data_IF_410020162037
#
_entry.id   IF_410020162037
#
_cell.length_a   1.000
_cell.length_b   1.000
_cell.length_c   1.000
_cell.angle_alpha   90.00
_cell.angle_beta   90.00
_cell.angle_gamma   90.00
#
_symmetry.space_group_name_H-M   'P 1'
#
loop_
_entity.id
_entity.type
_entity.pdbx_description
1 polymer ?
#
# COMPACT_ATOMS: atom_id res chain seq x y z
N UNK A 1 22.95 2.75 -2.18
CA UNK A 1 23.35 3.74 -1.76
C UNK A 1 24.43 4.13 -0.85
N UNK A 2 25.66 4.41 -0.83
CA UNK A 2 25.91 5.16 0.92
C UNK A 2 25.97 5.58 1.84
N UNK A 3 26.21 6.26 2.20
CA UNK A 3 26.09 7.49 3.56
C UNK A 3 26.99 8.53 2.85
N UNK A 4 26.61 9.57 2.81
CA UNK A 4 27.07 10.91 2.60
C UNK A 4 28.51 10.77 3.93
N UNK A 5 29.69 10.52 3.02
CA UNK A 5 30.74 11.27 4.16
C UNK A 5 31.03 12.25 4.70
N UNK A 6 30.92 13.65 3.56
CA UNK A 6 31.04 14.98 4.37
C UNK A 6 29.93 14.86 5.05
N UNK A 7 28.43 14.65 5.48
CA UNK A 7 27.78 14.67 6.22
C UNK A 7 28.16 13.97 7.52
N UNK A 8 28.63 12.74 7.67
CA UNK A 8 29.50 12.03 9.11
C UNK A 8 30.12 12.65 9.18
N UNK A 9 31.40 13.07 8.89
CA UNK A 9 32.68 13.81 9.44
C UNK A 9 32.14 14.73 10.19
N UNK A 10 31.20 15.65 9.09
CA UNK A 10 30.76 17.39 9.76
C UNK A 10 29.89 16.79 11.30
N UNK A 11 29.52 15.53 11.19
CA UNK A 11 28.56 15.34 12.54
C UNK A 11 29.21 15.07 14.27
N UNK A 12 30.61 14.10 13.36
CA UNK A 12 31.47 13.89 14.15
C UNK A 12 32.27 14.64 14.74
N UNK A 13 32.95 15.36 13.58
CA UNK A 13 33.85 16.59 13.94
C UNK A 13 33.07 18.05 14.66
N UNK A 14 32.01 17.96 14.77
CA UNK A 14 31.53 19.25 15.29
C UNK A 14 30.34 18.43 16.50
N UNK A 15 30.44 17.05 17.16
CA UNK A 15 29.90 16.90 18.08
C UNK A 15 28.50 17.04 18.20
N UNK A 16 27.30 16.95 16.96
CA UNK A 16 26.20 16.81 16.66
C UNK A 16 25.93 15.90 17.63
N UNK A 17 25.13 15.56 18.20
CA UNK A 17 24.29 14.46 18.79
C UNK A 17 22.82 14.60 19.01
N UNK A 18 22.43 15.61 18.02
CA UNK A 18 20.82 15.49 18.03
C UNK A 18 20.46 13.77 17.00
N UNK A 19 19.62 13.75 17.41
CA UNK A 19 19.10 12.11 16.50
C UNK A 19 20.21 11.59 16.03
N UNK A 20 21.52 11.00 16.98
CA UNK A 20 22.93 10.37 16.85
C UNK A 20 22.66 9.60 17.99
N UNK A 21 22.87 7.94 17.29
CA UNK A 21 23.14 7.02 18.33
C UNK A 21 24.47 6.66 18.26
N UNK A 22 25.57 6.72 19.48
CA UNK A 22 26.30 6.37 19.63
C UNK A 22 27.04 4.82 19.82
N UNK A 23 27.83 3.74 19.60
CA UNK A 23 28.01 2.79 19.90
C UNK A 23 29.29 2.30 19.88
N UNK A 24 30.44 1.55 20.78
CA UNK A 24 31.48 0.67 20.45
C UNK A 24 30.46 -0.53 19.53
N UNK A 25 31.51 -1.66 19.43
CA UNK A 25 31.28 -2.60 18.18
C UNK A 25 30.32 -3.34 18.62
N UNK A 26 29.78 -3.72 19.53
CA UNK A 26 28.98 -4.97 20.37
C UNK A 26 27.62 -4.70 20.14
N UNK A 27 26.90 -4.59 18.84
CA UNK A 27 25.32 -4.67 18.67
C UNK A 27 25.09 -6.26 18.15
N UNK A 28 23.64 -6.43 19.04
CA UNK A 28 23.16 -7.35 18.55
C UNK A 28 21.95 -6.86 17.30
N UNK A 29 21.73 -7.60 16.61
CA UNK A 29 21.01 -7.17 15.30
C UNK A 29 19.34 -6.94 15.50
N UNK A 30 19.37 -7.32 16.54
CA UNK A 30 18.02 -6.68 18.13
C UNK A 30 18.21 -5.40 18.16
N UNK A 31 19.25 -5.10 18.65
CA UNK A 31 19.65 -3.86 20.04
C UNK A 31 19.75 -2.84 18.24
N UNK A 32 20.03 -3.17 17.25
CA UNK A 32 20.14 -2.77 16.17
C UNK A 32 19.09 -2.50 15.25
N UNK A 33 17.79 -3.18 15.17
CA UNK A 33 17.08 -2.97 14.69
C UNK A 33 15.62 -1.89 15.91
N UNK A 34 16.03 -2.13 16.81
CA UNK A 34 15.80 -1.17 18.15
C UNK A 34 15.78 0.63 17.91
N UNK A 35 16.93 0.67 17.63
CA UNK A 35 17.79 1.97 17.20
C UNK A 35 16.66 1.73 15.95
N UNK A 36 17.06 1.31 15.01
CA UNK A 36 16.56 1.58 13.13
C UNK A 36 15.11 2.30 13.70
N UNK A 37 14.53 1.34 13.84
CA UNK A 37 13.02 1.32 14.67
C UNK A 37 12.71 2.90 15.32
N UNK A 38 13.24 3.15 15.93
CA UNK A 38 12.89 4.55 17.29
C UNK A 38 13.66 5.53 16.43
N UNK A 39 14.45 5.35 15.42
CA UNK A 39 14.81 6.80 14.97
C UNK A 39 13.98 6.92 13.38
N UNK A 40 13.62 5.81 12.41
CA UNK A 40 12.45 6.01 11.89
C UNK A 40 11.56 6.41 11.88
N UNK A 41 10.59 5.89 13.49
CA UNK A 41 9.06 7.05 14.24
C UNK A 41 9.77 7.97 14.28
N UNK A 42 10.44 8.78 14.28
CA UNK A 42 10.58 10.11 15.36
C UNK A 42 11.20 10.73 13.56
N UNK A 43 12.24 11.24 13.69
CA UNK A 43 12.57 12.59 12.49
C UNK A 43 13.85 11.86 11.72
N UNK A 44 14.29 10.50 11.64
CA UNK A 44 15.33 9.93 11.33
C UNK A 44 16.50 10.28 11.68
N UNK A 45 17.62 9.56 11.46
CA UNK A 45 18.78 9.94 11.92
C UNK A 45 19.91 9.38 11.35
N UNK A 46 20.90 9.02 12.51
CA UNK A 46 22.41 8.53 12.43
C UNK A 46 22.45 7.54 13.30
N UNK A 47 23.22 5.87 12.96
CA UNK A 47 23.55 5.41 13.68
C UNK A 47 25.33 5.32 13.52
N UNK A 48 26.01 5.71 14.57
CA UNK A 48 27.23 5.91 14.50
C UNK A 48 28.00 4.18 15.25
N UNK A 49 28.63 3.17 14.54
CA UNK A 49 29.26 2.08 15.43
C UNK A 49 31.11 2.55 15.21
N UNK A 50 31.24 2.00 16.27
CA UNK A 50 32.71 2.46 16.49
C UNK A 50 33.16 4.17 17.49
N UNK A 51 31.93 4.18 17.74
CA UNK A 51 31.86 5.80 18.40
C UNK A 51 31.56 6.06 19.82
N UNK A 52 31.86 5.77 20.41
CA UNK A 52 31.20 6.05 21.98
C UNK A 52 31.03 7.63 22.19
N UNK A 53 30.36 7.69 23.28
CA UNK A 53 29.71 9.06 24.22
C UNK A 53 30.03 8.51 25.36
N UNK A 54 31.19 9.81 25.10
CA UNK A 54 31.84 9.88 27.13
C UNK A 54 31.87 11.52 27.09
N UNK A 55 31.19 11.97 28.21
CA UNK A 55 31.33 12.85 28.98
C UNK A 55 30.83 14.18 27.47
N UNK A 56 29.32 13.15 27.51
CA UNK A 56 28.49 14.75 26.59
C UNK A 56 29.41 15.04 24.90
N UNK A 57 30.76 14.24 24.42
CA UNK A 57 31.49 14.49 23.46
C UNK A 57 31.59 12.67 23.07
N UNK A 58 31.63 12.58 21.31
CA UNK A 58 32.04 11.59 20.81
C UNK A 58 33.55 11.21 20.92
N UNK A 59 33.86 10.02 20.98
CA UNK A 59 35.36 9.55 21.06
C UNK A 59 35.34 8.71 19.88
N UNK A 60 36.08 8.42 19.01
CA UNK A 60 36.16 7.28 18.06
C UNK A 60 37.16 6.36 18.59
N UNK A 61 36.35 4.99 18.42
CA UNK A 61 37.02 3.82 18.91
C UNK A 61 37.75 2.98 17.72
N UNK A 62 36.91 3.15 16.68
CA UNK A 62 37.17 2.55 15.44
C UNK A 62 36.18 1.25 15.34
N UNK A 63 36.05 0.95 13.68
CA UNK A 63 35.46 -0.69 13.52
C UNK A 63 36.31 -0.54 12.26
N UNK A 64 36.51 -2.18 12.47
CA UNK A 64 37.33 -3.06 11.79
C UNK A 64 36.20 -3.01 9.84
N UNK A 65 36.97 -2.79 8.88
CA UNK A 65 36.32 -3.31 7.85
C UNK A 65 36.05 -4.31 7.40
N UNK A 66 36.51 -5.24 8.12
CA UNK A 66 36.25 -6.91 8.16
C UNK A 66 34.80 -7.01 8.64
N UNK A 67 34.03 -6.24 9.17
CA UNK A 67 32.77 -6.56 10.00
C UNK A 67 32.01 -6.84 9.04
N UNK A 68 31.20 -7.86 8.70
CA UNK A 68 30.50 -7.99 7.65
C UNK A 68 28.99 -8.04 8.13
N UNK A 69 28.55 -6.64 7.28
CA UNK A 69 27.39 -5.83 7.76
C UNK A 69 26.64 -6.55 7.10
N UNK A 70 26.55 -6.65 5.56
CA UNK A 70 25.48 -6.79 4.94
C UNK A 70 24.07 -7.98 5.69
N UNK A 71 24.85 -8.82 5.96
CA UNK A 71 24.15 -10.21 6.86
C UNK A 71 23.19 -9.89 7.94
N UNK A 72 23.84 -8.52 8.67
CA UNK A 72 23.38 -8.11 9.91
C UNK A 72 22.19 -7.14 9.41
N UNK A 73 22.40 -5.89 8.81
CA UNK A 73 21.57 -5.25 8.07
C UNK A 73 19.86 -6.29 7.35
N UNK A 74 20.61 -7.26 6.67
CA UNK A 74 19.35 -7.99 6.08
C UNK A 74 18.37 -8.35 7.24
N UNK A 75 19.14 -9.28 8.51
CA UNK A 75 18.68 -9.52 9.43
C UNK A 75 17.61 -8.56 10.81
N UNK A 76 18.19 -7.25 10.53
CA UNK A 76 17.60 -6.45 10.80
C UNK A 76 16.31 -5.80 9.70
N UNK A 77 16.43 -5.71 8.77
CA UNK A 77 14.91 -5.87 8.09
C UNK A 77 14.28 -6.66 8.31
N UNK A 78 14.43 -7.69 8.34
CA UNK A 78 14.00 -8.93 8.50
C UNK A 78 12.85 -8.90 10.12
N UNK A 79 12.99 -8.24 10.68
CA UNK A 79 12.33 -8.26 12.37
C UNK A 79 11.43 -7.16 12.11
N UNK A 80 11.57 -6.07 11.27
CA UNK A 80 11.06 -4.91 10.70
C UNK A 80 9.36 -5.26 10.20
N UNK A 81 8.28 -4.87 10.37
CA UNK A 81 7.12 -5.21 9.76
C UNK A 81 6.97 -4.95 8.31
N UNK A 82 7.34 -3.36 8.31
CA UNK A 82 7.35 -2.19 7.22
C UNK A 82 8.89 -2.51 6.54
N UNK A 83 9.06 -1.92 5.36
CA UNK A 83 10.45 -1.13 4.55
C UNK A 83 10.44 -0.40 4.97
N UNK A 84 12.00 0.18 5.57
CA UNK A 84 13.02 1.20 5.63
C UNK A 84 13.70 1.61 4.79
N UNK A 85 13.87 3.46 4.20
CA UNK A 85 14.74 3.31 3.83
C UNK A 85 15.82 4.16 5.00
N UNK A 86 16.92 3.29 4.20
CA UNK A 86 18.81 3.62 5.03
C UNK A 86 19.89 3.67 3.94
N UNK A 87 20.60 4.31 4.14
CA UNK A 87 22.14 4.35 4.14
C UNK A 87 22.80 3.85 4.54
N UNK A 88 23.99 3.47 4.10
CA UNK A 88 25.09 2.47 5.38
C UNK A 88 26.61 2.20 4.98
N UNK A 89 27.66 2.46 5.35
CA UNK A 89 29.00 2.13 4.99
C UNK A 89 30.13 2.79 5.81
N UNK A 90 31.21 1.98 5.52
CA UNK A 90 32.22 2.97 6.18
C UNK A 90 32.87 4.20 6.04
N UNK A 91 33.07 5.17 6.58
CA UNK A 91 33.68 6.16 6.78
C UNK A 91 34.89 6.57 7.57
N UNK A 92 35.67 7.07 7.19
CA UNK A 92 37.19 7.38 7.54
C UNK A 92 36.83 9.07 8.07
N UNK A 93 37.12 9.32 9.55
CA UNK A 93 37.14 10.38 10.22
C UNK A 93 38.09 10.31 10.84
N UNK A 94 39.25 11.57 10.53
CA UNK A 94 40.41 12.23 11.24
C UNK A 94 41.54 10.70 11.13
N UNK A 95 41.58 9.81 10.38
CA UNK A 95 41.84 8.48 10.02
C UNK A 95 41.75 7.40 10.78
N UNK A 96 40.31 7.37 11.58
CA UNK A 96 39.74 6.49 12.34
C UNK A 96 38.87 5.62 11.15
N UNK A 97 38.16 5.09 10.91
CA UNK A 97 37.46 4.04 10.31
C UNK A 97 36.51 3.78 11.33
N UNK A 98 34.72 4.23 10.87
CA UNK A 98 33.96 3.74 11.44
C UNK A 98 32.80 3.27 10.62
N UNK A 99 31.52 2.90 11.29
CA UNK A 99 30.11 2.35 10.55
C UNK A 99 29.12 3.50 10.61
N UNK A 100 28.58 3.62 9.68
CA UNK A 100 27.69 5.17 9.85
C UNK A 100 26.78 4.39 8.98
N UNK A 101 25.37 4.46 9.84
CA UNK A 101 23.82 4.00 9.18
C UNK A 101 22.95 5.27 9.51
N UNK A 102 22.64 5.78 8.34
CA UNK A 102 21.48 6.87 7.73
C UNK A 102 20.33 6.34 7.70
N UNK A 103 19.71 6.27 8.46
CA UNK A 103 17.99 6.07 8.42
C UNK A 103 17.24 7.42 8.55
N UNK A 104 16.45 7.16 7.23
CA UNK A 104 15.11 7.96 7.49
C UNK A 104 13.95 7.82 8.18
N UNK A 105 13.26 9.12 8.19
CA UNK A 105 11.88 9.18 8.84
C UNK A 105 10.75 8.50 7.47
N UNK A 106 9.86 7.72 8.61
CA UNK A 106 9.09 6.66 7.40
C UNK A 106 7.55 7.72 8.01
N UNK A 107 6.92 8.11 6.60
CA UNK A 107 5.43 8.27 6.76
C UNK A 107 4.67 7.69 7.74
N UNK A 108 4.63 6.15 7.63
CA UNK A 108 4.29 5.02 8.31
C UNK A 108 4.98 4.57 9.61
N UNK A 109 3.95 4.24 10.62
CA UNK A 109 4.68 3.77 11.86
C UNK A 109 5.34 2.08 11.59
N UNK A 110 6.74 2.17 12.01
CA UNK A 110 7.61 0.63 11.87
C UNK A 110 7.45 -0.02 13.14
N UNK A 111 7.49 -0.98 13.34
CA UNK A 111 7.02 -1.82 14.62
C UNK A 111 8.17 -3.25 14.26
N UNK A 112 8.63 -3.16 15.52
CA UNK A 112 9.51 -3.91 15.61
C UNK A 112 9.20 -5.40 16.44
N UNK A 113 8.68 -6.34 16.19
CA UNK A 113 8.55 -7.54 16.37
C UNK A 113 7.21 -7.50 17.05
N UNK A 114 6.28 -6.11 16.76
CA UNK A 114 4.77 -5.92 17.74
C UNK A 114 5.01 -4.88 18.53
N UNK A 115 6.33 -4.68 18.52
CA UNK A 115 6.42 -3.05 19.88
C UNK A 115 6.81 -1.97 19.10
N UNK A 116 6.32 -0.90 18.94
CA UNK A 116 6.46 0.43 18.36
C UNK A 116 7.63 0.84 19.64
N UNK A 117 8.47 1.48 18.95
CA UNK A 117 9.94 1.87 19.89
C UNK A 117 9.78 3.79 19.10
N UNK A 118 10.20 4.38 20.05
CA UNK A 118 10.93 6.06 19.04
C UNK A 118 12.20 6.26 19.88
N UNK A 119 13.01 7.33 19.38
CA UNK A 119 14.03 7.65 19.73
C UNK A 119 13.58 9.17 20.30
N UNK A 120 13.94 9.26 21.80
CA UNK A 120 13.48 10.51 22.36
C UNK A 120 14.47 10.79 23.19
N UNK A 121 14.90 12.18 24.02
CA UNK A 121 15.41 12.64 25.47
C UNK A 121 16.75 11.52 24.99
N UNK A 122 17.80 11.73 23.68
CA UNK A 122 18.54 10.71 23.56
C UNK A 122 18.92 9.09 24.05
N UNK A 123 17.88 8.64 23.92
CA UNK A 123 17.50 6.96 24.01
C UNK A 123 16.29 6.93 23.24
N UNK A 124 16.30 5.57 23.16
CA UNK A 124 15.01 4.63 22.17
C UNK A 124 14.36 4.04 23.35
N UNK A 125 12.77 4.67 23.53
CA UNK A 125 12.04 3.75 24.30
C UNK A 125 11.01 2.98 23.73
N UNK A 126 10.39 1.91 24.73
CA UNK A 126 8.94 1.24 24.05
C UNK A 126 7.92 2.32 24.43
N UNK A 127 6.81 2.54 23.25
CA UNK A 127 6.41 3.73 23.68
C UNK A 127 5.06 2.26 23.37
N UNK A 128 3.63 2.24 24.61
CA UNK A 128 2.46 1.75 24.19
C UNK A 128 1.48 2.26 23.40
N UNK A 129 1.81 2.13 22.23
CA UNK A 129 1.19 2.88 21.11
C UNK A 129 -0.49 1.31 20.70
N UNK A 130 -1.47 1.54 20.97
CA UNK A 130 -2.39 0.45 20.49
C UNK A 130 -2.12 0.78 18.54
N UNK A 131 -1.91 -0.82 18.39
CA UNK A 131 -1.87 -1.09 16.78
C UNK A 131 -3.32 -0.44 16.25
N UNK A 132 -4.27 -0.17 17.14
CA UNK A 132 -5.64 -0.23 16.62
C UNK A 132 -5.66 1.84 17.03
N UNK A 133 -4.61 2.50 16.98
CA UNK A 133 -4.86 4.38 17.50
C UNK A 133 -4.77 4.65 15.71
N UNK A 134 -4.31 4.05 15.17
CA UNK A 134 -4.67 4.61 12.76
C UNK A 134 -5.76 4.09 13.05
N UNK A 135 -5.93 5.05 11.99
CA UNK A 135 -7.82 4.65 11.41
C UNK A 135 -7.19 3.98 10.10
N UNK A 136 -7.81 2.66 9.87
CA UNK A 136 -8.08 1.94 9.25
C UNK A 136 -8.62 2.58 7.71
N UNK A 137 -7.11 2.35 7.20
CA UNK A 137 -7.62 2.79 5.54
C UNK A 137 -8.42 2.16 4.44
N UNK A 138 -9.57 2.42 3.72
CA UNK A 138 -10.30 1.50 3.12
C UNK A 138 -10.44 2.41 2.16
N UNK A 139 -10.08 1.88 0.61
CA UNK A 139 -10.36 2.22 -0.66
C UNK A 139 -11.85 1.52 -1.00
N UNK A 140 -12.47 2.45 -1.85
CA UNK A 140 -13.98 2.22 -2.00
C UNK A 140 -14.05 1.96 -4.01
N UNK A 141 -13.75 0.99 -4.48
CA UNK A 141 -13.65 0.39 -6.09
C UNK A 141 -15.42 0.48 -6.32
N UNK A 142 -15.80 1.10 -6.74
CA UNK A 142 -16.94 1.16 -7.81
C UNK A 142 -17.03 2.45 -9.53
N UNK A 143 -18.48 1.94 -10.14
CA UNK A 143 -18.27 2.81 -10.72
C UNK A 143 -19.50 3.93 -10.40
N UNK A 144 -19.24 5.14 -11.34
CA UNK A 144 -19.53 6.32 -11.02
C UNK A 144 -21.19 6.57 -10.97
N UNK A 145 -21.91 5.67 -12.31
CA UNK A 145 -23.74 5.17 -11.44
C UNK A 145 -23.57 5.03 -10.70
N UNK A 146 -22.69 3.91 -9.92
CA UNK A 146 -23.12 3.54 -8.52
C UNK A 146 -23.17 3.77 -7.02
N UNK A 147 -22.51 5.36 -7.16
CA UNK A 147 -22.22 6.50 -6.20
C UNK A 147 -23.75 6.50 -4.65
N UNK A 148 -24.80 6.63 -5.23
CA UNK A 148 -25.94 6.43 -4.38
C UNK A 148 -25.69 5.70 -3.87
N UNK A 149 -25.53 3.92 -3.92
CA UNK A 149 -25.66 2.61 -3.20
C UNK A 149 -23.63 2.85 -2.41
N UNK A 150 -22.79 3.41 -2.96
CA UNK A 150 -21.48 3.32 -2.62
C UNK A 150 -22.21 4.70 -1.54
N UNK A 151 -22.63 5.87 -1.52
CA UNK A 151 -22.65 6.72 -0.54
C UNK A 151 -23.21 6.22 1.04
N UNK A 152 -24.66 5.17 0.60
CA UNK A 152 -25.10 4.49 1.71
C UNK A 152 -24.23 3.38 2.71
N UNK A 153 -23.11 2.36 1.94
CA UNK A 153 -22.26 1.79 2.81
C UNK A 153 -21.03 3.05 3.41
N UNK A 154 -20.81 3.85 3.04
CA UNK A 154 -19.70 4.85 3.50
C UNK A 154 -20.53 5.35 4.59
N UNK A 155 -21.27 6.08 4.52
CA UNK A 155 -22.63 6.17 5.92
C UNK A 155 -22.35 5.47 6.60
N UNK A 156 -22.90 4.67 6.20
CA UNK A 156 -23.10 3.17 7.13
C UNK A 156 -21.55 3.00 7.99
N UNK A 157 -20.49 2.50 7.21
CA UNK A 157 -19.11 2.48 7.62
C UNK A 157 -18.85 3.34 8.85
N UNK A 158 -19.06 4.94 8.05
CA UNK A 158 -18.69 5.52 9.00
C UNK A 158 -19.15 5.73 10.38
N UNK A 159 -20.49 5.46 10.50
CA UNK A 159 -21.34 5.96 12.05
C UNK A 159 -20.94 4.93 12.71
N UNK A 160 -20.51 3.80 12.08
CA UNK A 160 -20.42 2.68 13.31
C UNK A 160 -18.57 2.57 13.24
N UNK A 161 -17.82 3.47 12.78
CA UNK A 161 -16.52 3.14 13.44
C UNK A 161 -16.08 5.01 13.27
N UNK A 162 -16.58 5.71 13.18
CA UNK A 162 -15.84 6.92 12.98
C UNK A 162 -14.33 7.54 13.03
N UNK A 163 -14.13 8.16 13.66
CA UNK A 163 -12.55 8.37 13.82
C UNK A 163 -11.48 7.37 13.53
N UNK A 164 -11.96 5.45 13.78
CA UNK A 164 -11.23 4.70 13.60
C UNK A 164 -10.98 4.44 12.39
N UNK A 165 -11.80 4.90 11.14
CA UNK A 165 -11.37 4.80 9.61
C UNK A 165 -11.42 5.74 8.82
N UNK A 166 -10.59 5.54 8.25
CA UNK A 166 -10.52 6.94 6.29
C UNK A 166 -10.55 5.75 5.30
N UNK A 167 -11.52 6.64 4.79
CA UNK A 167 -12.34 5.73 3.66
C UNK A 167 -11.89 6.99 2.04
N UNK A 168 -11.35 6.14 1.53
CA UNK A 168 -11.10 6.88 0.48
C UNK A 168 -11.84 6.19 -1.47
N UNK A 169 -12.01 7.50 -2.10
CA UNK A 169 -12.60 7.20 -3.53
C UNK A 169 -12.09 7.96 -4.78
N UNK A 170 -12.42 7.10 -5.48
CA UNK A 170 -11.58 7.95 -6.91
C UNK A 170 -12.13 9.44 -7.36
N UNK A 171 -13.27 9.94 -6.56
CA UNK A 171 -13.73 11.25 -6.61
C UNK A 171 -13.18 11.94 -5.37
N UNK A 172 -12.44 11.82 -5.23
CA UNK A 172 -11.01 12.26 -4.24
C UNK A 172 -10.21 12.71 -4.53
N UNK A 173 -9.78 13.10 -6.57
CA UNK A 173 -9.26 13.44 -7.18
C UNK A 173 -8.88 15.02 -7.17
N UNK A 174 -8.34 15.64 -7.24
CA UNK A 174 -8.10 17.20 -7.88
C UNK A 174 -7.64 17.40 -8.82
N UNK A 175 -8.29 18.63 -9.40
CA UNK A 175 -7.93 18.77 -10.91
C UNK A 175 -6.14 19.07 -11.03
N UNK A 176 -5.88 18.08 -11.88
CA UNK A 176 -4.47 17.91 -12.46
C UNK A 176 -4.00 16.75 -11.44
N UNK A 177 -4.26 15.90 -10.63
CA UNK A 177 -3.82 14.60 -10.11
C UNK A 177 -3.91 13.45 -11.68
N UNK A 178 -2.69 12.81 -11.55
CA UNK A 178 -2.89 12.06 -12.53
C UNK A 178 -3.64 10.47 -11.89
N UNK A 179 -4.77 10.26 -12.58
CA UNK A 179 -5.53 9.18 -12.36
C UNK A 179 -4.61 7.45 -12.31
N UNK A 180 -3.57 7.79 -13.15
CA UNK A 180 -2.43 6.12 -13.03
C UNK A 180 -1.81 6.09 -11.58
N UNK A 181 -1.48 7.44 -10.78
CA UNK A 181 -0.91 7.86 -9.85
C UNK A 181 -1.57 7.55 -8.56
N UNK A 182 -2.84 7.93 -9.10
CA UNK A 182 -3.92 7.71 -8.06
C UNK A 182 -4.03 6.42 -7.50
N UNK A 183 -4.21 5.68 -8.79
CA UNK A 183 -4.65 3.77 -9.14
C UNK A 183 -3.36 3.51 -8.02
N UNK A 184 -2.92 3.56 -8.16
CA UNK A 184 -1.03 3.41 -7.64
C UNK A 184 -0.90 3.37 -6.32
N UNK A 185 -1.64 4.24 -5.46
CA UNK A 185 -2.06 4.42 -4.14
C UNK A 185 -3.19 3.07 -3.69
N UNK A 186 -3.73 2.37 -3.90
CA UNK A 186 -4.80 1.49 -3.48
C UNK A 186 -4.24 0.56 -3.01
N UNK A 187 -2.98 -0.11 -3.20
CA UNK A 187 -2.08 -1.11 -2.95
C UNK A 187 -1.31 -0.64 -0.95
N UNK A 188 -1.15 1.00 -1.10
CA UNK A 188 -1.30 1.92 0.46
C UNK A 188 -2.14 1.43 1.36
N UNK A 189 -3.69 0.87 0.92
CA UNK A 189 -4.72 0.98 2.15
C UNK A 189 -4.52 -0.17 2.51
N UNK A 190 -5.35 -0.62 3.59
CA UNK A 190 -5.37 -1.94 4.87
C UNK A 190 -6.23 -2.73 3.92
N UNK A 191 -7.44 -2.02 3.40
CA UNK A 191 -8.68 -2.54 2.70
C UNK A 191 -9.35 -2.10 1.62
N UNK A 192 -9.84 -2.82 1.09
CA UNK A 192 -10.35 -2.08 -0.44
C UNK A 192 -11.71 -3.15 -0.60
N UNK A 193 -12.68 -2.51 -1.00
CA UNK A 193 -14.37 -2.80 -0.77
C UNK A 193 -14.65 -2.59 -2.41
N UNK A 194 -14.56 -3.88 -3.36
CA UNK A 194 -15.09 -3.66 -4.54
C UNK A 194 -16.80 -3.51 -4.13
N UNK A 195 -17.50 -2.34 -5.39
CA UNK A 195 -18.90 -2.66 -5.29
C UNK A 195 -19.61 -3.34 -6.90
N UNK A 196 -19.79 -4.51 -6.89
CA UNK A 196 -19.60 -5.34 -7.93
C UNK A 196 -20.92 -4.70 -9.11
N UNK A 197 -20.98 -4.00 -10.07
CA UNK A 197 -22.06 -4.23 -10.63
C UNK A 197 -21.96 -4.61 -12.31
N UNK A 198 -22.92 -5.29 -12.82
CA UNK A 198 -22.82 -5.41 -14.22
C UNK A 198 -22.32 -3.93 -15.08
N UNK A 199 -22.07 -3.20 -14.73
CA UNK A 199 -21.08 -2.05 -15.21
C UNK A 199 -20.40 -1.61 -14.67
N UNK A 200 -19.63 -2.22 -13.27
CA UNK A 200 -18.36 -2.33 -13.19
C UNK A 200 -17.36 -3.33 -13.40
N UNK A 201 -17.84 -4.65 -14.31
CA UNK A 201 -17.19 -5.95 -14.77
C UNK A 201 -17.10 -5.09 -16.17
N UNK A 202 -17.33 -4.03 -16.82
CA UNK A 202 -17.47 -3.88 -17.94
C UNK A 202 -16.55 -2.89 -18.08
N UNK A 203 -16.31 -1.95 -16.99
CA UNK A 203 -15.52 -0.44 -16.92
C UNK A 203 -13.68 -1.19 -17.07
N UNK A 204 -13.03 0.14 -17.82
CA UNK A 204 -11.85 -0.43 -17.87
C UNK A 204 -10.88 0.01 -16.47
N UNK A 205 -11.29 1.06 -16.24
CA UNK A 205 -10.87 1.50 -14.95
C UNK A 205 -10.67 0.73 -13.88
N UNK A 206 -12.21 0.00 -13.45
CA UNK A 206 -11.96 -0.79 -12.47
C UNK A 206 -11.71 -2.48 -12.60
N UNK A 207 -11.87 -2.66 -13.74
CA UNK A 207 -10.78 -4.28 -14.19
C UNK A 207 -9.33 -3.81 -14.16
N UNK A 208 -8.54 -2.34 -14.23
CA UNK A 208 -7.16 -1.85 -14.09
C UNK A 208 -7.18 -2.05 -12.18
N UNK A 209 -8.07 -1.34 -11.72
CA UNK A 209 -7.72 -1.79 -9.89
C UNK A 209 -8.03 -2.73 -9.64
N UNK A 210 -9.09 -4.08 -10.05
CA UNK A 210 -9.40 -5.46 -10.06
C UNK A 210 -7.45 -5.96 -10.22
N UNK A 211 -7.06 -6.15 -11.35
CA UNK A 211 -5.63 -5.99 -12.22
C UNK A 211 -4.76 -5.81 -10.89
N UNK A 212 -4.46 -4.36 -9.96
CA UNK A 212 -3.62 -4.33 -9.27
C UNK A 212 -3.95 -4.52 -8.35
N UNK A 213 -4.99 -4.73 -7.64
CA UNK A 213 -5.37 -5.27 -6.36
C UNK A 213 -4.80 -7.27 -6.44
N UNK A 214 -5.02 -7.63 -7.58
CA UNK A 214 -4.47 -9.25 -7.11
C UNK A 214 -3.20 -9.29 -7.23
N UNK A 215 -2.32 -8.32 -8.21
CA UNK A 215 -0.87 -8.56 -8.03
C UNK A 215 -0.30 -8.36 -6.30
N UNK A 216 -0.67 -8.71 -5.36
CA UNK A 216 -0.61 -8.43 -4.08
C UNK A 216 -1.06 -10.33 -3.91
N UNK A 217 -0.34 -10.89 -3.44
CA UNK A 217 -0.29 -12.15 -2.97
C UNK A 217 -0.95 -12.08 -1.57
N UNK A 218 -1.44 -11.37 -1.16
CA UNK A 218 -2.41 -11.32 0.37
C UNK A 218 -3.58 -10.53 0.34
N UNK A 219 -4.12 -10.43 -1.51
CA UNK A 219 -4.78 -9.80 -1.86
C UNK A 219 -6.36 -10.52 -1.35
N UNK A 220 -6.50 -11.18 -0.78
CA UNK A 220 -8.13 -12.43 -0.85
C UNK A 220 -8.30 -11.82 1.13
N UNK A 221 -7.33 -11.44 2.14
CA UNK A 221 -7.47 -10.99 2.71
C UNK A 221 -7.76 -9.71 3.59
N UNK A 222 -7.28 -8.13 2.12
CA UNK A 222 -7.48 -7.19 2.00
C UNK A 222 -8.99 -6.84 0.86
N UNK A 223 -8.87 -7.98 -0.09
CA UNK A 223 -10.39 -7.60 -0.87
C UNK A 223 -11.65 -8.12 0.29
N UNK A 224 -12.36 -6.91 -0.04
CA UNK A 224 -13.91 -7.58 0.66
C UNK A 224 -14.57 -6.78 -0.97
N UNK A 225 -15.65 -7.76 -1.14
CA UNK A 225 -17.21 -7.30 -2.23
C UNK A 225 -18.01 -6.74 -1.64
N UNK A 226 -19.16 -6.36 -2.43
CA UNK A 226 -20.36 -6.17 -2.23
C UNK A 226 -20.94 -6.40 -3.83
N UNK A 227 -22.24 -7.64 -3.90
CA UNK A 227 -22.72 -7.73 -4.61
C UNK A 227 -23.86 -7.15 -5.03
N UNK A 228 -24.19 -6.17 -6.28
CA UNK A 228 -25.59 -5.42 -6.28
C UNK A 228 -26.34 -6.60 -7.15
N UNK A 229 -27.20 -6.08 -6.91
CA UNK A 229 -28.79 -6.79 -7.71
C UNK A 229 -29.76 -5.59 -8.57
N UNK A 230 -30.87 -5.96 -9.33
CA UNK A 230 -32.12 -5.55 -9.59
C UNK A 230 -32.85 -4.67 -8.22
N UNK A 231 -32.29 -5.27 -7.35
CA UNK A 231 -32.80 -4.80 -5.75
C UNK A 231 -32.81 -3.30 -5.35
N UNK A 232 -31.66 -3.02 -5.94
CA UNK A 232 -30.77 -1.56 -6.01
C UNK A 232 -31.29 -0.62 -6.66
N UNK A 233 -32.03 -1.12 -7.80
CA UNK A 233 -32.92 0.17 -8.53
C UNK A 233 -33.03 0.94 -7.74
N UNK A 234 -34.05 0.70 -6.75
CA UNK A 234 -34.77 1.85 -6.21
C UNK A 234 -34.30 2.97 -5.40
N UNK A 235 -32.59 2.79 -5.75
CA UNK A 235 -31.61 3.94 -5.18
C UNK A 235 -30.75 4.82 -5.98
N UNK A 236 -31.29 4.33 -7.34
CA UNK A 236 -30.81 4.50 -8.27
C UNK A 236 -31.91 6.03 -8.62
N UNK A 237 -31.63 7.33 -9.37
CA UNK A 237 -32.56 7.86 -10.00
C UNK A 237 -32.99 7.59 -11.39
N UNK A 238 -33.35 8.53 -11.96
CA UNK A 238 -33.73 8.46 -13.34
C UNK A 238 -33.02 7.75 -14.51
N UNK A 239 -31.28 8.10 -14.12
CA UNK A 239 -30.29 7.49 -14.95
C UNK A 239 -29.84 6.37 -14.83
N UNK A 240 -30.90 5.25 -13.99
CA UNK A 240 -30.52 4.08 -13.68
C UNK A 240 -30.03 3.18 -14.57
N UNK A 241 -28.66 2.17 -14.70
CA UNK A 241 -28.31 1.53 -15.47
C UNK A 241 -29.19 1.01 -15.96
N UNK A 242 -29.45 0.36 -17.18
CA UNK A 242 -30.57 -0.65 -17.76
C UNK A 242 -30.15 -1.93 -17.12
N UNK A 243 -28.92 -2.53 -16.68
CA UNK A 243 -28.89 -3.56 -16.02
C UNK A 243 -28.04 -3.35 -14.77
N UNK A 244 -28.28 -3.55 -13.07
CA UNK A 244 -27.02 -3.48 -12.00
C UNK A 244 -27.15 -4.67 -11.58
N UNK A 245 -27.13 -5.64 -11.52
CA UNK A 245 -26.60 -6.73 -10.91
C UNK A 245 -26.14 -7.63 -12.12
N UNK A 246 -24.64 -8.17 -11.56
CA UNK A 246 -23.85 -8.61 -12.80
C UNK A 246 -24.18 -10.60 -12.77
N UNK A 247 -24.34 -11.02 -13.64
CA UNK A 247 -24.89 -12.43 -13.64
C UNK A 247 -24.07 -13.26 -13.80
N UNK A 248 -23.27 -13.30 -12.45
CA UNK A 248 -21.84 -13.96 -11.91
C UNK A 248 -22.44 -14.99 -11.41
N UNK A 249 -23.69 -15.47 -10.17
CA UNK A 249 -24.19 -16.37 -10.39
C UNK A 249 -24.85 -17.32 -10.84
N UNK A 250 -25.44 -16.99 -12.70
CA UNK A 250 -26.38 -17.92 -12.66
C UNK A 250 -25.81 -18.78 -13.22
N UNK A 251 -24.28 -19.16 -14.00
CA UNK A 251 -23.99 -20.13 -14.57
C UNK A 251 -22.59 -19.48 -15.38
N UNK A 252 -21.83 -20.93 -15.77
CA UNK A 252 -20.10 -20.63 -16.37
C UNK A 252 -20.27 -19.98 -17.72
N UNK A 253 -21.78 -19.78 -18.25
CA UNK A 253 -21.92 -19.11 -19.39
C UNK A 253 -22.01 -17.80 -19.31
N UNK A 254 -22.75 -17.52 -18.40
CA UNK A 254 -22.72 -15.87 -18.25
C UNK A 254 -21.73 -15.24 -17.58
N UNK A 255 -20.59 -15.96 -17.23
CA UNK A 255 -19.58 -15.86 -16.93
C UNK A 255 -18.58 -15.24 -17.83
N UNK A 256 -18.96 -16.57 -18.40
CA UNK A 256 -17.86 -16.10 -20.16
C UNK A 256 -18.12 -15.22 -20.85
N UNK A 257 -19.85 -14.59 -20.58
CA UNK A 257 -20.05 -13.02 -21.32
C UNK A 257 -19.11 -11.96 -20.93
N UNK A 258 -18.52 -11.78 -19.75
CA UNK A 258 -17.57 -10.69 -19.51
C UNK A 258 -16.36 -10.85 -19.99
N UNK A 259 -15.84 -12.30 -20.48
CA UNK A 259 -14.46 -12.52 -20.90
C UNK A 259 -14.50 -12.68 -22.36
N UNK A 260 -15.86 -12.71 -23.03
CA UNK A 260 -16.09 -12.34 -24.44
C UNK A 260 -16.06 -10.82 -24.47
N UNK A 261 -16.72 -10.26 -23.82
CA UNK A 261 -17.53 -8.65 -23.93
C UNK A 261 -15.95 -8.20 -23.79
N UNK A 262 -14.71 -8.42 -22.93
CA UNK A 262 -13.23 -7.73 -23.12
C UNK A 262 -12.43 -8.10 -24.16
N UNK A 263 -12.94 -9.37 -24.54
CA UNK A 263 -11.96 -10.55 -25.70
C UNK A 263 -12.41 -9.30 -27.27
N UNK A 264 -13.78 -8.70 -27.16
CA UNK A 264 -14.23 -8.40 -28.61
C UNK A 264 -13.73 -6.67 -28.40
N UNK A 265 -13.40 -6.48 -27.07
CA UNK A 265 -12.89 -4.79 -26.81
C UNK A 265 -11.49 -4.61 -27.62
N UNK A 266 -10.67 -5.85 -27.50
CA UNK A 266 -9.59 -6.43 -27.79
C UNK A 266 -9.11 -6.54 -28.95
N UNK A 267 -10.29 -7.24 -29.67
CA UNK A 267 -9.62 -7.69 -31.55
C UNK A 267 -10.40 -6.59 -31.93
N UNK A 268 -11.28 -5.48 -31.24
CA UNK A 268 -12.02 -4.34 -32.26
C UNK A 268 -10.57 -2.83 -32.18
N UNK A 269 -10.28 -2.86 -30.83
CA UNK A 269 -8.78 -1.98 -30.67
C UNK A 269 -7.46 -2.34 -31.82
N UNK A 270 -7.15 -3.59 -31.60
CA UNK A 270 -6.33 -4.40 -32.19
C UNK A 270 -6.82 -3.77 -33.60
N UNK A 271 -7.86 -4.73 -34.24
CA UNK A 271 -8.23 -4.45 -35.85
C UNK A 271 -7.86 -3.00 -35.84
N UNK A 272 -8.67 -1.98 -35.05
CA UNK A 272 -8.55 -0.47 -35.49
C UNK A 272 -7.07 -0.15 -35.54
N UNK A 273 -6.18 0.01 -34.96
CA UNK A 273 -4.55 0.28 -34.73
C UNK A 273 -4.35 0.14 -36.45
N UNK A 274 -4.45 -1.31 -36.34
CA UNK A 274 -3.61 -1.89 -37.67
C UNK A 274 -4.36 -0.99 -39.21
N UNK A 275 -5.44 -0.77 -38.86
CA UNK A 275 -6.00 0.36 -39.88
C UNK A 275 -5.40 1.81 -39.98
N UNK A 276 -5.09 2.57 -38.87
CA UNK A 276 -4.29 3.96 -38.66
C UNK A 276 -2.83 3.16 -39.16
N UNK A 277 -2.10 2.37 -38.86
CA UNK A 277 -0.33 1.93 -39.36
C UNK A 277 0.27 3.01 -39.06
N UNK A 278 0.07 3.71 -37.89
CA UNK A 278 1.38 4.93 -37.77
C UNK A 278 1.47 4.72 -36.08
N UNK A 279 2.94 4.26 -36.08
CA UNK A 279 2.94 3.78 -34.39
C UNK A 279 2.72 4.62 -33.53
N UNK A 280 3.14 6.21 -33.92
CA UNK A 280 3.11 7.26 -32.95
C UNK A 280 2.06 7.63 -32.92
N UNK A 281 0.90 7.80 -33.48
CA UNK A 281 -0.64 7.96 -33.57
C UNK A 281 -1.20 6.58 -32.66
N UNK A 282 -0.52 5.54 -32.51
CA UNK A 282 -1.40 4.37 -31.75
C UNK A 282 -0.84 4.06 -30.42
N UNK A 283 0.39 5.00 -30.56
CA UNK A 283 1.29 4.73 -28.99
C UNK A 283 0.33 4.74 -27.86
N UNK A 284 -0.27 5.79 -27.53
CA UNK A 284 -1.33 5.44 -26.30
C UNK A 284 -2.27 4.17 -26.42
N UNK A 285 -2.93 4.00 -27.72
CA UNK A 285 -3.59 3.14 -27.54
C UNK A 285 -3.00 1.91 -27.60
N UNK A 286 -1.79 1.55 -27.72
CA UNK A 286 -0.69 0.20 -27.35
C UNK A 286 -0.92 0.03 -25.82
N UNK A 287 -1.27 1.16 -24.63
CA UNK A 287 -1.18 1.15 -23.33
C UNK A 287 -2.41 0.47 -23.42
N UNK A 288 -3.46 1.18 -24.15
CA UNK A 288 -4.99 0.39 -23.19
C UNK A 288 -4.96 -0.65 -24.11
N UNK A 289 -4.36 -1.32 -24.89
CA UNK A 289 -4.27 -2.56 -25.67
C UNK A 289 -3.78 -3.39 -24.65
N UNK A 290 -2.56 -3.67 -24.32
CA UNK A 290 -1.81 -4.28 -23.44
C UNK A 290 -3.12 -4.53 -22.09
N UNK A 291 -3.47 -3.17 -21.43
CA UNK A 291 -4.56 -3.52 -20.09
C UNK A 291 -5.84 -3.92 -20.55
N UNK A 292 -6.55 -3.92 -21.83
CA UNK A 292 -7.75 -4.73 -22.13
C UNK A 292 -7.24 -6.57 -22.22
N UNK A 293 -5.48 -6.79 -22.76
CA UNK A 293 -5.39 -7.54 -23.24
C UNK A 293 -5.52 -8.63 -21.81
N UNK A 294 -4.74 -7.73 -20.54
CA UNK A 294 -4.30 -8.56 -19.45
C UNK A 294 -6.22 -9.07 -18.75
N UNK A 295 -6.75 -7.86 -19.05
CA UNK A 295 -7.80 -8.05 -18.37
C UNK A 295 -8.81 -9.83 -19.02
N UNK A 296 -8.63 -9.47 -19.92
CA UNK A 296 -9.32 -10.73 -20.67
C UNK A 296 -8.58 -11.76 -20.82
N UNK A 297 -7.41 -12.46 -20.37
CA UNK A 297 -6.52 -13.44 -20.69
C UNK A 297 -6.37 -13.68 -18.91
N UNK A 298 -6.50 -12.53 -18.02
CA UNK A 298 -6.27 -13.07 -16.77
C UNK A 298 -7.00 -12.61 -15.93
N UNK A 299 -7.46 -11.55 -15.84
CA UNK A 299 -7.64 -10.75 -14.28
C UNK A 299 -9.16 -10.99 -14.52
N UNK A 300 -9.78 -10.94 -15.14
CA UNK A 300 -11.12 -11.27 -15.17
C UNK A 300 -12.08 -12.69 -14.43
N UNK A 301 -11.28 -13.70 -15.18
CA UNK A 301 -11.13 -14.85 -14.63
C UNK A 301 -10.86 -14.97 -13.53
N UNK A 302 -9.89 -14.83 -12.76
CA UNK A 302 -9.29 -14.86 -11.98
C UNK A 302 -10.13 -13.67 -10.46
N UNK A 303 -11.01 -12.68 -11.00
CA UNK A 303 -11.73 -12.15 -10.25
C UNK A 303 -12.90 -12.42 -10.04
N UNK A 304 -13.64 -13.33 -11.57
CA UNK A 304 -14.77 -14.17 -11.31
C UNK A 304 -14.48 -15.32 -10.45
N UNK A 305 -13.48 -15.87 -10.64
CA UNK A 305 -13.56 -17.27 -9.77
C UNK A 305 -13.41 -16.46 -7.93
N UNK A 306 -12.68 -15.59 -7.79
CA UNK A 306 -12.82 -15.30 -6.66
C UNK A 306 -13.95 -14.85 -5.94
N UNK A 307 -15.04 -14.06 -6.90
CA UNK A 307 -16.04 -13.39 -6.56
C UNK A 307 -17.04 -14.91 -6.33
N UNK A 308 -17.32 -15.91 -6.77
CA UNK A 308 -17.54 -16.94 -6.96
C UNK A 308 -17.46 -18.16 -5.69
N UNK A 309 -15.96 -18.07 -5.50
CA UNK A 309 -15.30 -19.10 -4.46
C UNK A 309 -16.13 -18.41 -3.18
N UNK A 310 -15.63 -16.96 -2.82
CA UNK A 310 -15.88 -16.52 -1.58
C UNK A 310 -17.35 -16.15 -1.28
N UNK A 311 -17.99 -16.48 0.06
CA UNK A 311 -19.10 -16.44 0.43
C UNK A 311 -19.58 -14.94 0.26
N UNK A 312 -19.25 -14.14 -0.69
CA UNK A 312 -20.27 -12.68 -1.13
C UNK A 312 -21.34 -12.49 -0.55
N UNK A 313 -21.96 -11.29 0.23
CA UNK A 313 -22.79 -11.03 0.05
C UNK A 313 -23.73 -9.82 -0.72
N UNK A 314 -25.03 -10.30 -0.82
CA UNK A 314 -25.85 -9.36 -1.89
C UNK A 314 -25.70 -7.44 -0.83
N UNK A 315 -26.04 -6.50 -1.19
CA UNK A 315 -25.71 -5.31 -0.51
C UNK A 315 -27.08 -5.24 0.28
N UNK A 316 -28.62 -5.85 -0.22
CA UNK A 316 -29.59 -5.79 0.89
C UNK A 316 -29.22 -6.67 1.89
N UNK A 317 -28.81 -8.13 2.03
CA UNK A 317 -27.80 -8.63 3.42
C UNK A 317 -27.46 -7.79 3.93
N UNK A 318 -26.01 -7.19 3.74
CA UNK A 318 -25.05 -6.57 4.35
C UNK A 318 -25.98 -5.12 4.90
N UNK A 319 -26.92 -4.74 4.28
CA UNK A 319 -27.84 -3.58 4.40
C UNK A 319 -28.81 -3.66 5.92
N UNK A 320 -29.52 -4.80 5.45
CA UNK A 320 -30.18 -5.08 6.73
C UNK A 320 -29.60 -5.46 8.16
N UNK A 321 -27.97 -6.22 7.67
CA UNK A 321 -27.97 -6.33 9.00
C UNK A 321 -26.40 -4.91 9.02
N UNK A 322 -26.74 -3.67 9.14
CA UNK A 322 -26.14 -2.96 8.99
C UNK A 322 -24.19 -3.10 9.12
N UNK A 323 -24.15 -3.88 7.83
CA UNK A 323 -22.77 -4.39 7.60
C UNK A 323 -21.98 -4.83 8.07
N UNK A 324 -22.27 -5.34 9.34
CA UNK A 324 -21.80 -6.13 10.57
C UNK A 324 -20.53 -6.86 10.43
N UNK A 325 -20.83 -7.55 8.86
CA UNK A 325 -19.49 -8.12 8.50
C UNK A 325 -18.64 -8.13 8.11
N UNK A 326 -18.95 -6.78 7.40
CA UNK A 326 -17.88 -5.71 6.75
C UNK A 326 -16.97 -4.97 8.00
N UNK A 327 -17.78 -4.65 9.04
CA UNK A 327 -17.38 -4.28 10.07
C UNK A 327 -16.44 -5.09 10.97
N UNK A 328 -16.81 -6.13 11.14
CA UNK A 328 -16.04 -7.19 11.41
C UNK A 328 -14.97 -7.59 10.73
N UNK A 329 -14.63 -7.41 9.44
CA UNK A 329 -13.18 -7.70 8.76
C UNK A 329 -12.50 -6.23 9.09
N UNK A 330 -13.21 -5.38 9.55
CA UNK A 330 -12.48 -3.72 9.52
C UNK A 330 -11.91 -3.27 10.68
N UNK A 331 -11.59 -4.60 11.70
CA UNK A 331 -11.47 -4.82 13.17
C UNK A 331 -10.19 -5.56 13.37
#
# INVERSE_FOLDING_TARGET
MGVNEDRVSYIVENNVLDNVICRALELRPTELAKYICGLTNNTGGYIFLGVEKQNGCMKMVGCQKTFIVDGVIEMVKAQLDNEISMNYGFVSVGGVDIFAIEVAESDKKIWLEGKYFVYENNDVEEKVVNQNDEPITLFISYTECDAPIVDIIENKIKERLKDRIRISRYTELQYKDSFMAFMNTIQDHDFVLTVVSDTYLRRQACMYEVGEIIKDHHYKDRLLFVVLSEKERKYYGEDAPEKIGPAIYKGPEERLEYVDYWKRRYDNLEKRMREINDLEAVSKASVDLKIIGQIFRKDMSEFLDFLSDENGKSFEKLYVNNFDEVIAWLK
#
